data_IF_670250297734
#
_entry.id   IF_670250297734
#
_cell.length_a   1.000
_cell.length_b   1.000
_cell.length_c   1.000
_cell.angle_alpha   90.00
_cell.angle_beta   90.00
_cell.angle_gamma   90.00
#
_symmetry.space_group_name_H-M   'P 1'
#
loop_
_entity.id
_entity.type
_entity.pdbx_description
1 polymer ?
#
# COMPACT_ATOMS: atom_id res chain seq x y z
N UNK A 1 62.36 11.26 -37.37
CA UNK A 1 61.12 10.86 -37.78
C UNK A 1 60.82 9.09 -37.35
N UNK A 2 60.48 9.12 -36.20
CA UNK A 2 58.97 8.65 -35.54
C UNK A 2 58.05 7.11 -36.29
N UNK A 3 58.11 6.26 -35.69
CA UNK A 3 57.08 5.13 -35.24
C UNK A 3 56.49 4.44 -36.65
N UNK A 4 56.33 3.14 -36.70
CA UNK A 4 55.56 2.40 -35.66
C UNK A 4 55.71 1.16 -35.75
N UNK A 5 54.92 0.23 -34.69
CA UNK A 5 55.36 -0.60 -34.51
C UNK A 5 53.89 -1.72 -34.91
N UNK A 6 54.15 -3.18 -35.10
CA UNK A 6 53.37 -3.96 -35.09
C UNK A 6 51.89 -4.16 -36.17
N UNK A 7 51.94 -4.89 -37.19
CA UNK A 7 50.57 -5.85 -37.12
C UNK A 7 51.03 -7.14 -36.96
N UNK A 8 50.24 -7.66 -36.37
CA UNK A 8 50.11 -9.54 -35.74
C UNK A 8 48.62 -9.77 -36.78
N UNK A 9 48.71 -10.53 -37.15
CA UNK A 9 47.39 -10.99 -37.50
C UNK A 9 46.89 -12.02 -36.66
N UNK A 10 45.47 -12.43 -36.53
CA UNK A 10 45.21 -13.25 -35.92
C UNK A 10 43.98 -12.42 -34.89
N UNK A 11 43.51 -11.56 -34.68
CA UNK A 11 42.32 -11.62 -33.50
C UNK A 11 40.59 -12.13 -34.28
N UNK A 12 40.89 -13.71 -34.11
CA UNK A 12 40.04 -14.75 -33.89
C UNK A 12 39.98 -15.38 -32.59
N UNK A 13 39.80 -15.17 -31.27
CA UNK A 13 39.43 -16.01 -30.33
C UNK A 13 37.90 -15.89 -30.13
N UNK A 14 37.34 -16.38 -31.06
CA UNK A 14 35.97 -17.56 -30.36
C UNK A 14 35.60 -17.11 -28.82
N UNK A 15 34.45 -16.17 -29.29
CA UNK A 15 33.32 -15.72 -28.01
C UNK A 15 32.27 -17.01 -27.77
N UNK A 16 32.76 -18.49 -27.66
CA UNK A 16 32.18 -19.42 -27.21
C UNK A 16 32.30 -19.43 -25.77
N UNK A 17 31.74 -19.04 -24.51
CA UNK A 17 32.03 -19.46 -22.84
C UNK A 17 31.20 -18.67 -22.17
N UNK A 18 30.28 -17.26 -22.60
CA UNK A 18 29.68 -16.70 -20.98
C UNK A 18 28.93 -17.47 -21.31
N UNK A 19 28.84 -18.59 -20.47
CA UNK A 19 27.96 -19.10 -19.89
C UNK A 19 26.59 -18.18 -19.07
N UNK A 20 25.87 -18.11 -19.22
CA UNK A 20 24.51 -18.10 -18.51
C UNK A 20 24.82 -16.24 -17.34
N UNK A 21 25.55 -15.42 -17.85
CA UNK A 21 25.79 -14.27 -16.80
C UNK A 21 24.11 -13.62 -16.47
N UNK A 22 24.11 -14.26 -15.55
CA UNK A 22 22.65 -13.77 -14.73
C UNK A 22 23.66 -12.47 -13.72
N UNK A 23 23.23 -11.14 -13.70
CA UNK A 23 23.77 -10.21 -12.72
C UNK A 23 23.12 -10.12 -11.76
N UNK A 24 24.05 -10.39 -10.66
CA UNK A 24 24.07 -10.52 -8.94
C UNK A 24 23.46 -9.63 -9.09
N UNK A 25 21.58 -9.58 -8.48
CA UNK A 25 20.76 -8.87 -7.97
C UNK A 25 21.34 -8.39 -6.64
N UNK A 26 21.76 -6.81 -6.53
CA UNK A 26 21.60 -6.13 -5.39
C UNK A 26 20.37 -6.56 -4.57
N UNK A 27 20.72 -7.13 -3.66
CA UNK A 27 19.28 -7.60 -2.86
C UNK A 27 18.81 -6.32 -1.36
N UNK A 28 19.94 -5.51 -1.45
CA UNK A 28 20.06 -4.51 -0.70
C UNK A 28 18.86 -3.17 -1.36
N UNK A 29 19.34 -2.94 -2.74
CA UNK A 29 18.23 -1.99 -3.69
C UNK A 29 16.93 -2.87 -4.02
N UNK A 30 16.51 -4.09 -3.65
CA UNK A 30 15.96 -4.76 -3.92
C UNK A 30 14.99 -4.88 -2.59
N UNK A 31 15.45 -5.08 -1.28
CA UNK A 31 15.00 -4.63 0.11
C UNK A 31 14.31 -3.33 -0.44
N UNK A 32 15.14 -2.33 -0.31
CA UNK A 32 14.75 -0.80 -0.51
C UNK A 32 13.73 -0.76 -1.39
N UNK A 33 13.61 -1.10 -2.47
CA UNK A 33 11.91 -1.16 -3.35
C UNK A 33 10.96 -1.55 -2.96
N UNK A 34 11.17 -3.25 -2.11
CA UNK A 34 10.07 -3.58 -1.43
C UNK A 34 9.30 -2.98 -0.40
N UNK A 35 10.34 -2.49 0.87
CA UNK A 35 9.97 -1.91 1.75
C UNK A 35 9.31 -0.42 1.36
N UNK A 36 10.27 0.46 0.40
CA UNK A 36 8.81 1.54 0.55
C UNK A 36 7.84 1.72 -0.63
N UNK A 37 7.89 0.62 -1.18
CA UNK A 37 6.03 0.76 -1.88
C UNK A 37 5.33 0.50 -1.12
N UNK A 38 3.88 1.38 -1.49
CA UNK A 38 3.17 2.13 -1.17
C UNK A 38 1.82 1.85 -1.96
N UNK A 39 0.93 1.34 -1.90
CA UNK A 39 -0.37 1.43 -2.91
C UNK A 39 -1.06 2.84 -3.44
N UNK A 40 -0.46 2.71 -4.56
CA UNK A 40 -0.89 4.01 -5.01
C UNK A 40 -2.71 4.29 -5.03
N UNK A 41 -3.22 5.49 -5.87
CA UNK A 41 -4.34 6.56 -5.35
C UNK A 41 -5.35 5.74 -6.12
N UNK A 42 -4.97 4.93 -7.51
CA UNK A 42 -5.76 4.24 -8.75
C UNK A 42 -5.42 3.15 -8.51
N UNK A 43 -4.53 2.33 -7.48
CA UNK A 43 -3.91 1.07 -7.67
C UNK A 43 -4.99 -0.22 -6.58
N UNK A 44 -5.72 -1.28 -7.40
CA UNK A 44 -6.53 -2.21 -6.26
C UNK A 44 -5.40 -2.83 -5.49
N UNK A 45 -5.75 -3.63 -4.29
CA UNK A 45 -4.69 -4.45 -3.64
C UNK A 45 -4.46 -5.60 -4.37
N UNK A 46 -5.40 -5.93 -5.42
CA UNK A 46 -4.44 -7.51 -6.06
C UNK A 46 -3.62 -7.02 -6.98
N UNK A 47 -3.50 -5.68 -7.77
CA UNK A 47 -2.02 -5.43 -8.27
C UNK A 47 -1.19 -4.53 -7.25
N UNK A 48 -1.46 -4.37 -6.14
CA UNK A 48 -0.32 -3.64 -5.03
C UNK A 48 0.05 -5.03 -4.31
N UNK A 49 -0.54 -6.16 -4.17
CA UNK A 49 0.01 -7.79 -3.62
C UNK A 49 0.94 -8.13 -4.87
N UNK A 50 0.37 -8.13 -5.74
CA UNK A 50 1.15 -8.91 -6.96
C UNK A 50 2.42 -8.03 -7.51
N UNK A 51 2.54 -6.73 -6.94
CA UNK A 51 4.10 -5.99 -7.07
C UNK A 51 5.00 -6.66 -6.35
N UNK A 52 4.18 -6.18 -4.69
CA UNK A 52 4.94 -6.98 -3.77
C UNK A 52 6.06 -8.55 -3.77
N UNK A 53 5.02 -9.27 -4.01
CA UNK A 53 5.36 -11.01 -4.61
C UNK A 53 6.75 -10.64 -5.39
N UNK A 54 6.56 -9.69 -6.68
CA UNK A 54 7.20 -9.70 -7.76
C UNK A 54 8.81 -8.89 -7.22
N UNK A 55 8.43 -8.05 -6.50
CA UNK A 55 9.86 -7.53 -5.99
C UNK A 55 10.52 -8.08 -4.90
N UNK A 56 9.74 -8.88 -4.20
CA UNK A 56 10.85 -9.78 -3.01
C UNK A 56 11.18 -11.08 -3.76
N UNK A 57 11.13 -11.13 -5.06
CA UNK A 57 11.79 -12.50 -5.26
C UNK A 57 13.04 -12.53 -5.56
N UNK A 58 13.37 -11.26 -5.80
CA UNK A 58 15.07 -9.93 -5.48
C UNK A 58 15.10 -9.54 -4.27
N UNK A 59 14.45 -10.03 -2.71
CA UNK A 59 15.31 -9.67 -1.68
C UNK A 59 15.89 -11.09 -1.18
N UNK A 60 15.78 -11.82 -1.58
CA UNK A 60 16.21 -13.05 -0.72
C UNK A 60 16.23 -13.12 0.69
N UNK A 61 14.34 -13.02 1.09
CA UNK A 61 14.07 -13.25 2.40
C UNK A 61 13.98 -14.95 2.78
N UNK A 62 13.61 -15.26 1.98
CA UNK A 62 14.02 -17.42 2.11
C UNK A 62 13.23 -17.30 3.16
N UNK A 63 13.22 -17.88 4.55
CA UNK A 63 11.88 -17.89 5.43
C UNK A 63 11.20 -16.97 6.19
N UNK A 64 11.54 -16.40 5.63
CA UNK A 64 11.04 -14.95 6.56
C UNK A 64 10.26 -13.93 5.21
N UNK A 65 9.64 -14.56 4.09
CA UNK A 65 9.30 -14.01 2.77
C UNK A 65 7.97 -13.78 3.04
N UNK A 66 6.90 -15.24 3.74
CA UNK A 66 5.46 -14.13 4.23
C UNK A 66 5.07 -13.48 5.51
N UNK A 67 6.44 -13.47 6.10
CA UNK A 67 6.44 -12.31 7.29
C UNK A 67 6.76 -10.61 6.77
N UNK A 68 7.64 -10.99 5.82
CA UNK A 68 7.70 -9.78 5.14
C UNK A 68 6.92 -9.50 4.12
N UNK A 69 6.39 -9.83 3.78
CA UNK A 69 4.90 -9.50 2.87
C UNK A 69 3.72 -9.06 3.65
N UNK A 70 3.38 -10.03 4.92
CA UNK A 70 2.54 -9.85 5.71
C UNK A 70 2.64 -8.24 6.35
N UNK A 71 3.53 -8.10 6.73
CA UNK A 71 3.91 -6.43 7.25
C UNK A 71 4.05 -5.54 6.04
N UNK A 72 4.49 -5.55 4.71
CA UNK A 72 4.49 -4.80 3.75
C UNK A 72 2.88 -4.25 3.17
N UNK A 73 2.17 -5.64 3.63
CA UNK A 73 0.81 -5.18 3.47
C UNK A 73 0.19 -4.44 4.17
N UNK A 74 -0.21 -4.74 5.30
CA UNK A 74 -0.19 -4.39 6.51
C UNK A 74 0.23 -2.40 6.62
N UNK A 75 1.81 -2.51 6.48
CA UNK A 75 1.72 -1.11 6.38
C UNK A 75 1.68 -0.37 5.20
N UNK A 76 1.47 -1.09 3.99
CA UNK A 76 1.36 -0.28 2.33
C UNK A 76 0.10 0.00 2.14
N UNK A 77 -1.14 -0.67 2.45
CA UNK A 77 -2.13 -0.10 2.03
C UNK A 77 -2.81 0.87 2.18
N UNK A 78 -3.46 1.52 1.18
CA UNK A 78 -4.27 2.73 1.61
C UNK A 78 -5.37 2.80 2.38
N UNK A 79 -6.23 2.30 2.21
CA UNK A 79 -7.40 1.99 3.43
C UNK A 79 -6.85 2.12 5.43
N UNK A 80 -7.27 3.32 5.69
CA UNK A 80 -6.33 3.11 7.26
C UNK A 80 -7.10 2.24 7.89
N UNK A 81 -8.75 2.40 7.59
CA UNK A 81 -9.48 1.39 8.47
C UNK A 81 -9.25 -0.02 8.62
N UNK A 82 -9.25 -0.40 7.30
CA UNK A 82 -8.15 -2.07 6.83
C UNK A 82 -6.81 -1.66 7.36
N UNK A 83 -6.04 -1.31 7.62
CA UNK A 83 -4.89 -1.38 8.02
C UNK A 83 -4.80 -1.12 9.68
N UNK A 84 -5.89 -0.36 10.08
CA UNK A 84 -6.49 -0.64 11.79
C UNK A 84 -6.90 -1.63 12.44
N UNK A 85 -7.60 -2.40 11.55
CA UNK A 85 -8.00 -3.77 12.43
C UNK A 85 -7.39 -4.56 11.76
N UNK A 86 -5.74 -4.70 10.82
CA UNK A 86 -4.73 -5.41 10.73
C UNK A 86 -4.41 -5.57 12.01
N UNK A 87 -4.17 -4.41 12.13
CA UNK A 87 -2.95 -3.95 13.48
C UNK A 87 -3.65 -5.05 14.90
N UNK A 88 -4.67 -4.95 14.75
CA UNK A 88 -5.56 -5.02 16.34
C UNK A 88 -5.48 -7.17 16.05
N UNK A 89 -4.69 -7.38 15.08
CA UNK A 89 -4.86 -9.16 14.81
C UNK A 89 -3.27 -9.54 15.64
N UNK A 90 -3.50 -10.50 16.82
CA UNK A 90 -2.00 -10.75 17.32
C UNK A 90 -1.69 -11.71 16.67
N UNK A 91 -2.32 -12.87 16.00
CA UNK A 91 -1.65 -14.13 14.88
C UNK A 91 -2.69 -13.78 13.45
N UNK A 92 -1.79 -12.94 12.50
CA UNK A 92 -2.02 -12.60 11.35
C UNK A 92 -0.92 -13.75 10.18
N UNK A 93 -1.77 -13.95 9.46
CA UNK A 93 -0.99 -14.92 7.91
C UNK A 93 -0.66 -13.65 6.73
N UNK A 94 0.30 -13.84 5.97
CA UNK A 94 -0.38 -12.85 4.95
C UNK A 94 -1.31 -13.36 4.05
N UNK A 95 -2.36 -14.37 3.94
CA UNK A 95 -3.19 -14.55 3.24
C UNK A 95 -4.63 -14.04 4.19
N UNK A 96 -4.66 -14.06 5.50
CA UNK A 96 -5.61 -13.51 5.78
C UNK A 96 -5.32 -11.84 5.36
N UNK A 97 -3.84 -11.49 5.77
CA UNK A 97 -4.10 -10.11 5.12
C UNK A 97 -4.63 -9.44 4.05
N UNK A 98 -4.22 -10.56 2.67
CA UNK A 98 -4.94 -10.53 1.36
C UNK A 98 -5.79 -10.27 1.27
N UNK A 99 -7.23 -11.34 1.88
CA UNK A 99 -7.85 -11.73 1.22
C UNK A 99 -8.92 -10.44 2.91
N UNK A 100 -8.67 -10.15 3.47
CA UNK A 100 -8.66 -9.18 3.88
C UNK A 100 -9.29 -7.87 3.69
N UNK A 101 -7.72 -7.23 3.11
CA UNK A 101 -7.57 -5.89 2.55
C UNK A 101 -8.59 -6.16 1.14
N UNK A 102 -8.42 -7.09 0.06
CA UNK A 102 -9.48 -7.48 -0.57
C UNK A 102 -10.98 -7.31 -0.33
N UNK A 103 -11.33 -7.83 0.83
CA UNK A 103 -12.77 -7.78 0.77
C UNK A 103 -13.21 -6.40 1.25
N UNK A 104 -12.08 -5.67 2.20
CA UNK A 104 -12.58 -4.46 2.41
C UNK A 104 -12.32 -3.70 1.61
N UNK A 105 -11.77 -3.19 0.36
CA UNK A 105 -11.59 -2.65 -1.01
C UNK A 105 -13.02 -3.15 -1.57
N UNK A 106 -13.58 -4.05 -1.72
CA UNK A 106 -14.85 -4.78 -2.03
C UNK A 106 -15.96 -3.93 -1.52
N UNK A 107 -16.03 -4.39 -0.37
CA UNK A 107 -16.53 -3.72 0.29
C UNK A 107 -17.32 -2.00 0.40
N UNK A 108 -16.17 -1.29 0.75
CA UNK A 108 -16.05 0.31 0.18
C UNK A 108 -16.72 0.31 -1.12
N UNK A 109 -16.42 -0.35 -2.36
CA UNK A 109 -16.94 -0.25 -3.48
C UNK A 109 -18.56 -0.65 -3.49
N UNK A 110 -18.34 -1.50 -2.78
CA UNK A 110 -20.23 -2.09 -3.24
C UNK A 110 -20.95 -0.46 -2.18
N UNK A 111 -20.81 -0.35 -0.74
CA UNK A 111 -21.46 0.68 -0.39
C UNK A 111 -21.56 1.89 -1.15
N UNK A 112 -20.15 2.35 -1.46
CA UNK A 112 -20.16 3.59 -2.58
C UNK A 112 -21.30 3.24 -3.85
N UNK A 113 -21.17 2.07 -4.83
CA UNK A 113 -22.17 2.02 -5.41
C UNK A 113 -24.16 2.14 -5.10
N UNK A 114 -24.08 1.98 -3.87
CA UNK A 114 -25.23 1.47 -3.23
C UNK A 114 -26.07 3.00 -2.78
N UNK A 115 -25.01 3.82 -2.25
CA UNK A 115 -25.00 5.67 -1.90
C UNK A 115 -25.49 6.46 -3.58
N UNK A 116 -24.99 5.65 -4.36
CA UNK A 116 -25.47 6.21 -5.49
C UNK A 116 -26.96 5.93 -6.29
N UNK A 117 -26.70 4.83 -5.93
CA UNK A 117 -28.13 4.51 -6.68
C UNK A 117 -29.68 5.08 -5.77
N UNK A 118 -29.20 5.37 -4.84
CA UNK A 118 -30.43 5.85 -3.49
C UNK A 118 -30.38 7.45 -3.39
N UNK A 119 -29.32 8.66 -4.09
CA UNK A 119 -29.11 10.09 -4.55
C UNK A 119 -30.16 10.25 -5.88
N UNK A 120 -30.84 9.42 -6.55
CA UNK A 120 -31.42 9.78 -7.65
C UNK A 120 -32.60 9.72 -7.60
N UNK A 121 -33.48 9.71 -6.66
CA UNK A 121 -35.00 9.32 -6.45
C UNK A 121 -35.49 10.34 -5.37
N UNK A 122 -35.19 11.48 -4.73
CA UNK A 122 -35.26 12.86 -4.50
C UNK A 122 -35.39 13.75 -4.65
N UNK A 123 -36.48 13.96 -5.89
CA UNK A 123 -37.40 15.05 -6.29
C UNK A 123 -38.81 14.99 -5.82
N UNK A 124 -39.28 14.28 -4.58
CA UNK A 124 -40.32 14.49 -4.38
C UNK A 124 -40.29 15.28 -3.42
N UNK A 125 -41.21 16.53 -3.22
CA UNK A 125 -41.46 17.71 -2.43
C UNK A 125 -42.14 16.64 -0.74
N UNK A 126 -41.49 16.94 0.30
CA UNK A 126 -42.07 17.38 1.00
C UNK A 126 -42.22 18.15 2.33
N UNK A 127 -43.13 18.91 2.05
CA UNK A 127 -43.27 20.20 3.03
C UNK A 127 -43.58 19.54 4.79
N UNK A 128 -42.90 19.64 5.14
CA UNK A 128 -43.36 20.03 6.69
C UNK A 128 -43.72 21.25 7.33
N UNK A 129 -44.66 21.89 7.02
CA UNK A 129 -44.90 23.17 8.37
C UNK A 129 -45.41 22.61 9.50
N UNK A 130 -44.36 23.74 10.36
CA UNK A 130 -45.24 24.07 11.55
C UNK A 130 -44.52 23.04 12.97
N UNK A 131 -43.82 23.32 14.21
CA UNK A 131 -44.58 24.57 14.90
C UNK A 131 -43.29 24.92 15.11
N UNK A 132 -43.19 26.48 15.07
CA UNK A 132 -42.51 27.45 16.21
C UNK A 132 -43.10 27.05 18.02
N UNK A 133 -41.98 26.75 18.95
CA UNK A 133 -42.13 27.42 20.06
C UNK A 133 -41.04 27.65 20.74
N UNK A 134 -40.77 28.75 21.16
CA UNK A 134 -39.56 29.82 21.12
C UNK A 134 -39.30 29.48 23.32
N UNK A 135 -38.61 29.85 23.84
CA UNK A 135 -37.75 29.95 24.86
C UNK A 135 -36.94 29.33 26.08
N UNK A 136 -36.10 29.84 26.71
CA UNK A 136 -35.89 29.46 28.05
C UNK A 136 -34.55 28.93 28.39
N UNK A 137 -33.43 29.08 28.40
CA UNK A 137 -32.59 30.02 29.51
C UNK A 137 -31.58 28.95 30.07
N UNK A 138 -30.13 28.97 30.08
CA UNK A 138 -29.36 29.28 30.39
C UNK A 138 -28.88 28.28 32.04
N UNK A 139 -28.41 27.41 32.34
CA UNK A 139 -26.84 27.47 33.16
C UNK A 139 -26.13 26.44 32.68
N UNK A 140 -24.53 26.67 32.36
CA UNK A 140 -23.26 27.42 33.43
C UNK A 140 -23.24 25.67 33.58
N UNK A 141 -21.79 25.46 33.69
CA UNK A 141 -20.25 25.61 34.11
C UNK A 141 -19.34 24.29 33.64
N UNK A 142 -18.86 24.29 32.88
CA UNK A 142 -16.88 25.06 32.94
C UNK A 142 -16.08 23.77 33.48
N UNK A 143 -15.56 23.49 33.02
CA UNK A 143 -14.28 22.25 33.98
C UNK A 143 -13.14 22.91 32.56
N UNK A 144 -11.94 24.29 33.05
CA UNK A 144 -10.65 24.13 32.49
C UNK A 144 -9.91 22.96 33.24
N UNK A 145 -8.95 22.14 32.92
CA UNK A 145 -7.46 22.34 32.27
C UNK A 145 -6.65 20.98 32.32
N UNK A 146 -5.56 20.65 31.22
CA UNK A 146 -5.21 21.28 31.07
C UNK A 146 -3.95 20.25 29.58
N UNK A 147 -3.31 20.78 28.92
CA UNK A 147 -2.56 20.02 28.24
C UNK A 147 -0.89 19.81 29.02
N UNK A 148 -0.13 18.58 28.62
CA UNK A 148 0.87 19.01 27.98
C UNK A 148 1.37 18.43 26.39
N UNK A 149 1.80 18.75 25.67
CA UNK A 149 2.75 17.73 24.43
C UNK A 149 4.09 16.71 25.39
N UNK A 150 3.97 15.81 24.86
CA UNK A 150 5.27 15.61 24.23
C UNK A 150 5.52 14.09 23.39
N UNK A 151 5.41 14.49 21.83
CA UNK A 151 6.99 14.03 21.23
C UNK A 151 8.24 13.02 22.11
N UNK A 152 7.96 11.80 21.13
CA UNK A 152 9.23 10.73 20.53
C UNK A 152 8.98 11.38 19.41
#
# INVERSE_FOLDING_TARGET
MSIDAREQPNVRRRLEGVGNYKPQVNETVASHAFFVRRQGDNETIKHFVADLRRLAKDCNFGNFLDKMLRHRIVCGIRDVEARRFLLTQRKLTVQEAEEFAMSSETAYRNVRSMKDVNGKNDAGNVHLALRRRSSGQKRGSGYDTGAPRQSC
#
